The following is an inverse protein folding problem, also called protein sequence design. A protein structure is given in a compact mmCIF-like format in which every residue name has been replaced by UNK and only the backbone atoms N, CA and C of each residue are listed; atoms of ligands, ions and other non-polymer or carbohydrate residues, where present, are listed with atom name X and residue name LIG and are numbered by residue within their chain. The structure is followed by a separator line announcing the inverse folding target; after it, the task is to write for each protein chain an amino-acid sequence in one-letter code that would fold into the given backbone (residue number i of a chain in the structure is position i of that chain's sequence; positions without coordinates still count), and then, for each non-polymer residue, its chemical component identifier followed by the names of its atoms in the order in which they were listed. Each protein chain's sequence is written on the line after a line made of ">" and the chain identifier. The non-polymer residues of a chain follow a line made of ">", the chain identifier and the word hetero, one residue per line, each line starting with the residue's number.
data_IF_804577049003
#
_entry.id   IF_804577049003
#
_cell.length_a   1.000
_cell.length_b   1.000
_cell.length_c   1.000
_cell.angle_alpha   90.00
_cell.angle_beta   90.00
_cell.angle_gamma   90.00
#
_symmetry.space_group_name_H-M   'P 1'
#
loop_
_entity.id
_entity.type
_entity.pdbx_description
1 polymer ?
#
# COMPACT_ATOMS: atom_id res chain seq x y z
N UNK A 1 10.86 2.42 10.15
CA UNK A 1 9.38 1.97 9.56
C UNK A 1 8.83 1.11 11.19
N UNK A 2 7.33 1.04 11.25
CA UNK A 2 7.36 -0.14 12.62
C UNK A 2 7.14 -1.50 11.70
N UNK A 3 6.90 -1.47 10.46
CA UNK A 3 6.41 -2.89 9.86
C UNK A 3 6.76 -2.88 8.24
N UNK A 4 7.87 -3.60 8.13
CA UNK A 4 8.94 -3.04 7.29
C UNK A 4 9.01 -4.81 6.28
N UNK A 5 8.17 -4.63 4.82
CA UNK A 5 8.62 -6.06 4.08
C UNK A 5 9.30 -5.42 2.61
N UNK A 6 10.37 -5.29 2.71
CA UNK A 6 10.56 -4.73 1.20
C UNK A 6 12.03 -5.41 0.60
N UNK A 7 11.37 -6.08 -0.61
CA UNK A 7 11.94 -7.13 -1.39
C UNK A 7 12.85 -5.47 -2.47
N UNK A 8 12.77 -5.14 -2.75
CA UNK A 8 13.32 -4.01 -3.68
C UNK A 8 14.91 -3.76 -2.87
N UNK A 9 16.00 -4.46 -4.06
CA UNK A 9 17.13 -4.81 -3.61
C UNK A 9 17.81 -3.57 -4.87
N UNK A 10 17.33 -3.16 -5.99
CA UNK A 10 17.97 -2.73 -7.03
C UNK A 10 18.46 -1.07 -6.81
N UNK A 11 18.91 -0.54 -6.35
CA UNK A 11 18.90 0.96 -6.38
C UNK A 11 17.73 1.85 -5.86
N UNK A 12 17.64 3.09 -6.06
CA UNK A 12 16.50 3.98 -5.36
C UNK A 12 15.42 3.36 -5.12
N UNK A 13 15.00 3.59 -4.45
CA UNK A 13 13.82 2.78 -4.01
C UNK A 13 12.40 3.70 -4.58
N UNK A 14 12.03 3.50 -5.22
CA UNK A 14 10.99 4.27 -5.81
C UNK A 14 9.99 4.99 -4.40
N UNK A 15 10.19 6.28 -4.28
CA UNK A 15 9.98 7.10 -3.63
C UNK A 15 8.48 7.50 -3.84
N UNK A 16 7.41 6.97 -4.12
CA UNK A 16 5.92 7.35 -3.47
C UNK A 16 5.89 8.62 -3.13
N UNK A 17 6.68 9.71 -3.64
CA UNK A 17 6.31 11.29 -2.34
C UNK A 17 5.21 11.89 -2.81
N UNK A 18 4.22 12.28 -1.54
CA UNK A 18 2.72 12.89 -1.77
C UNK A 18 2.52 14.12 -2.41
N UNK A 19 3.99 14.51 -2.84
CA UNK A 19 4.02 15.71 -3.99
C UNK A 19 4.07 15.79 -5.54
N UNK A 20 4.31 14.30 -6.01
CA UNK A 20 4.43 13.99 -6.89
C UNK A 20 3.40 13.40 -8.24
N UNK A 21 3.24 14.04 -9.13
CA UNK A 21 2.07 13.01 -10.02
C UNK A 21 2.57 11.43 -10.44
N UNK A 22 1.29 10.52 -10.85
CA UNK A 22 1.41 8.96 -10.53
C UNK A 22 2.32 9.25 -11.89
N UNK A 23 2.64 10.47 -13.23
CA UNK A 23 2.82 10.26 -14.45
C UNK A 23 4.43 9.97 -14.24
N UNK A 24 5.20 10.60 -13.21
CA UNK A 24 6.36 10.96 -12.84
C UNK A 24 6.80 9.78 -12.56
N UNK A 25 6.13 8.64 -11.81
CA UNK A 25 6.42 7.39 -11.18
C UNK A 25 6.58 6.57 -12.41
N UNK A 26 7.30 6.50 -13.57
CA UNK A 26 7.86 5.49 -14.61
C UNK A 26 8.89 4.38 -13.34
N UNK A 27 8.59 3.36 -13.12
CA UNK A 27 8.77 2.60 -12.52
C UNK A 27 9.55 1.55 -13.98
N UNK A 28 10.73 1.36 -13.27
CA UNK A 28 11.24 0.31 -14.00
C UNK A 28 10.73 -0.86 -13.71
N UNK A 29 9.56 -1.18 -14.43
CA UNK A 29 8.69 -2.60 -14.76
C UNK A 29 9.52 -3.40 -15.56
N UNK A 30 10.22 -3.70 -15.54
CA UNK A 30 11.11 -4.71 -16.48
C UNK A 30 11.18 -5.95 -15.78
N UNK A 31 9.98 -6.65 -16.13
CA UNK A 31 9.45 -8.08 -15.41
C UNK A 31 10.90 -9.23 -16.06
N UNK A 32 11.93 -9.39 -14.99
CA UNK A 32 12.56 -10.39 -15.07
C UNK A 32 12.06 -11.61 -14.77
N UNK A 33 12.87 -12.37 -15.57
CA UNK A 33 11.99 -14.00 -15.24
C UNK A 33 12.38 -14.66 -14.30
N UNK A 34 11.14 -14.93 -13.00
CA UNK A 34 11.56 -15.91 -11.98
C UNK A 34 11.70 -17.14 -11.92
N UNK A 35 13.20 -17.06 -10.88
CA UNK A 35 13.76 -18.19 -10.65
C UNK A 35 13.36 -18.72 -9.27
N UNK A 36 13.95 -19.97 -9.37
CA UNK A 36 14.33 -20.22 -8.01
C UNK A 36 15.04 -19.50 -6.84
N UNK A 37 16.18 -18.63 -7.37
CA UNK A 37 16.54 -17.51 -7.08
C UNK A 37 16.04 -16.38 -6.53
N UNK A 38 14.84 -15.71 -7.02
CA UNK A 38 14.08 -14.75 -6.50
C UNK A 38 13.76 -14.45 -5.28
N UNK A 39 13.50 -14.16 -4.61
CA UNK A 39 12.85 -13.71 -3.05
C UNK A 39 11.84 -13.71 -3.07
N UNK A 40 11.08 -13.74 -2.47
CA UNK A 40 9.86 -14.30 -1.98
C UNK A 40 9.25 -13.91 -0.49
N UNK A 41 8.76 -12.84 -0.45
CA UNK A 41 7.83 -13.36 0.92
C UNK A 41 6.11 -12.84 0.67
N UNK A 42 5.83 -14.17 1.69
CA UNK A 42 4.54 -14.59 1.37
C UNK A 42 3.75 -14.98 2.90
N UNK A 43 2.85 -15.04 3.31
CA UNK A 43 2.10 -15.49 4.35
C UNK A 43 2.66 -14.88 5.70
N UNK A 44 2.23 -13.39 5.52
CA UNK A 44 2.53 -12.85 6.70
C UNK A 44 1.48 -12.04 7.72
N UNK A 45 1.50 -12.61 8.95
CA UNK A 45 -0.06 -12.21 9.81
C UNK A 45 0.47 -11.49 10.50
N UNK A 46 -0.05 -10.01 10.86
CA UNK A 46 0.27 -9.62 11.99
C UNK A 46 -1.00 -8.59 12.69
N UNK A 47 -0.82 -8.54 14.03
CA UNK A 47 -2.54 -8.54 14.92
C UNK A 47 -1.87 -7.70 16.43
N UNK A 48 -2.95 -7.24 16.82
CA UNK A 48 -2.90 -6.22 17.61
C UNK A 48 -1.79 -5.61 18.22
N UNK A 49 -1.23 -4.47 17.01
CA UNK A 49 -0.07 -4.19 17.42
C UNK A 49 -0.27 -2.22 17.57
N UNK A 50 0.21 -1.76 18.16
CA UNK A 50 0.17 -0.54 18.68
C UNK A 50 1.53 0.20 18.51
N UNK A 51 1.95 1.43 17.99
CA UNK A 51 3.30 2.21 17.58
C UNK A 51 2.75 3.82 17.31
N UNK A 52 4.03 4.15 17.90
CA UNK A 52 3.82 5.49 17.84
C UNK A 52 5.24 6.50 17.93
N UNK A 53 5.49 7.34 16.92
CA UNK A 53 6.89 7.99 16.95
C UNK A 53 7.54 6.93 15.74
N UNK A 54 6.56 6.66 14.63
CA UNK A 54 8.03 5.99 13.81
C UNK A 54 8.03 7.12 12.46
N UNK A 55 8.73 6.37 11.85
CA UNK A 55 9.01 7.13 10.31
C UNK A 55 7.88 7.20 8.95
N UNK A 56 7.44 5.34 9.28
CA UNK A 56 6.58 5.19 8.25
C UNK A 56 5.52 3.80 9.09
N UNK A 57 4.22 3.91 9.22
CA UNK A 57 3.76 3.47 9.49
C UNK A 57 3.58 1.78 8.91
N UNK A 58 3.80 1.40 8.17
CA UNK A 58 4.36 0.21 7.13
C UNK A 58 4.38 0.25 5.85
N UNK A 59 5.49 -0.88 5.40
CA UNK A 59 5.77 -0.53 3.87
C UNK A 59 5.18 -2.64 3.61
N UNK A 60 4.86 -2.54 2.68
CA UNK A 60 4.76 -4.01 1.99
C UNK A 60 5.14 -3.84 0.72
N UNK A 61 6.45 -4.37 0.01
CA UNK A 61 6.80 -4.15 -1.16
C UNK A 61 7.31 -5.49 -1.75
N UNK A 62 6.69 -6.06 -2.11
CA UNK A 62 7.54 -6.50 -3.32
C UNK A 62 7.73 -6.33 -4.51
N UNK A 63 7.99 -7.19 -5.63
CA UNK A 63 8.90 -7.13 -7.11
C UNK A 63 7.81 -7.29 -7.99
N UNK A 64 7.69 -5.81 -9.29
CA UNK A 64 7.28 -6.16 -10.23
C UNK A 64 6.61 -8.17 -10.97
N UNK A 65 7.57 -8.84 -10.93
CA UNK A 65 7.66 -10.24 -10.93
C UNK A 65 6.92 -11.12 -10.21
N UNK A 66 7.38 -10.37 -8.70
CA UNK A 66 7.16 -11.27 -7.56
C UNK A 66 6.16 -10.40 -6.65
N UNK A 67 5.25 -10.63 -6.67
CA UNK A 67 4.72 -10.02 -5.67
C UNK A 67 4.74 -10.05 -3.95
N UNK A 68 4.66 -9.33 -3.43
CA UNK A 68 4.46 -9.85 -2.17
C UNK A 68 3.02 -10.25 -1.69
N UNK A 69 2.72 -12.08 -0.74
CA UNK A 69 1.64 -12.45 -1.17
C UNK A 69 0.94 -12.27 0.34
N UNK A 70 -0.06 -12.62 0.41
CA UNK A 70 -1.21 -13.19 1.53
C UNK A 70 -0.47 -12.59 3.18
N UNK A 71 -0.95 -11.18 2.94
CA UNK A 71 -0.26 -9.70 3.97
C UNK A 71 -1.77 -9.84 4.81
N UNK A 72 -1.83 -10.21 5.64
CA UNK A 72 -2.69 -9.94 7.03
C UNK A 72 -2.63 -8.34 8.24
N UNK A 73 -2.98 -7.42 8.24
CA UNK A 73 -2.81 -6.91 9.31
C UNK A 73 -4.28 -6.49 10.01
N UNK A 74 -4.24 -6.83 11.46
CA UNK A 74 -5.85 -6.65 12.20
C UNK A 74 -5.51 -6.09 13.27
N UNK A 75 -6.18 -4.95 13.49
CA UNK A 75 -6.79 -4.73 15.07
C UNK A 75 -5.03 -3.94 15.33
N UNK A 76 -4.80 -2.89 14.47
CA UNK A 76 -3.86 -1.94 14.62
C UNK A 76 -4.13 -0.47 15.10
N UNK A 77 -2.83 0.42 15.62
CA UNK A 77 -3.03 1.91 15.48
C UNK A 77 -1.56 2.38 15.36
N UNK A 78 -1.71 3.18 14.22
CA UNK A 78 -0.08 3.05 13.69
C UNK A 78 0.17 4.98 14.14
N UNK A 79 0.89 5.50 14.67
CA UNK A 79 1.02 7.00 14.51
C UNK A 79 2.40 6.75 13.75
N UNK A 80 3.05 7.58 13.03
CA UNK A 80 4.00 7.76 12.31
C UNK A 80 4.02 8.97 11.55
N UNK A 81 5.33 9.33 10.75
CA UNK A 81 5.42 10.26 9.49
C UNK A 81 4.68 10.18 8.37
N UNK A 82 5.13 8.86 7.75
CA UNK A 82 4.24 8.42 6.62
C UNK A 82 3.07 7.44 7.00
N UNK A 83 2.10 7.46 6.21
CA UNK A 83 1.44 6.09 6.65
C UNK A 83 1.54 4.25 5.88
N UNK A 84 0.74 3.89 5.27
CA UNK A 84 1.03 2.52 5.02
C UNK A 84 1.30 2.62 3.55
N UNK A 85 1.88 2.09 3.03
CA UNK A 85 1.95 1.92 1.64
C UNK A 85 2.26 0.46 1.05
N UNK A 86 2.03 -0.30 -0.02
CA UNK A 86 1.65 -1.53 -0.01
C UNK A 86 1.94 -1.27 -1.87
N UNK A 87 3.24 -1.83 -2.50
CA UNK A 87 4.22 -1.73 -3.82
C UNK A 87 3.88 -2.99 -4.09
N UNK A 88 3.18 -3.84 -5.49
CA UNK A 88 3.47 -5.17 -6.22
C UNK A 88 3.18 -6.09 -4.93
N UNK A 89 1.83 -5.68 -4.25
CA UNK A 89 1.15 -7.14 -3.28
C UNK A 89 -0.09 -7.25 -3.66
N UNK A 90 0.09 -8.81 -3.53
CA UNK A 90 -1.10 -9.79 -3.80
C UNK A 90 -1.72 -10.14 -2.70
N UNK A 91 -2.89 -9.86 -1.96
CA UNK A 91 -3.59 -10.75 -1.22
C UNK A 91 -3.40 -9.83 0.41
N UNK A 92 -3.82 -8.48 0.08
CA UNK A 92 -3.68 -7.42 1.27
C UNK A 92 -4.79 -7.40 1.92
N UNK A 93 -4.77 -7.74 3.08
CA UNK A 93 -5.91 -7.97 4.21
C UNK A 93 -5.56 -7.17 5.14
N UNK A 94 -6.54 -5.45 5.28
CA UNK A 94 -6.42 -4.66 6.80
C UNK A 94 -8.11 -4.75 6.98
N UNK A 95 -7.50 -5.34 8.12
CA UNK A 95 -9.37 -5.27 9.28
C UNK A 95 -8.98 -4.20 11.04
N UNK A 96 -9.50 -2.95 10.82
CA UNK A 96 -10.33 -3.24 12.42
C UNK A 96 -8.66 -2.11 12.10
N UNK A 97 -8.54 -0.83 11.11
CA UNK A 97 -6.88 -0.63 11.76
C UNK A 97 -7.09 1.18 11.68
N UNK A 98 -6.23 2.05 12.40
CA UNK A 98 -5.76 3.45 12.20
C UNK A 98 -4.84 3.89 12.31
N UNK A 99 -4.57 5.04 11.47
CA UNK A 99 -2.98 5.34 10.83
C UNK A 99 -3.32 6.82 11.05
N UNK A 100 -2.49 6.97 12.04
CA UNK A 100 -2.52 8.87 11.80
C UNK A 100 -0.94 9.15 11.53
N UNK A 101 -0.83 9.39 10.05
CA UNK A 101 0.59 10.22 9.58
C UNK A 101 0.13 11.28 9.73
N UNK A 102 1.34 11.85 10.00
CA UNK A 102 2.06 13.36 9.93
C UNK A 102 1.88 14.18 8.86
N UNK A 103 2.30 13.27 7.72
CA UNK A 103 2.55 13.91 6.22
C UNK A 103 2.03 13.12 5.06
N UNK A 104 0.70 12.88 4.15
CA UNK A 104 0.50 12.26 3.26
C UNK A 104 -0.90 11.31 3.88
N UNK A 105 -0.63 10.57 2.91
CA UNK A 105 -2.04 9.56 2.53
C UNK A 105 -1.79 8.56 3.99
N UNK A 106 -2.87 8.10 4.25
CA UNK A 106 -2.89 6.49 5.47
C UNK A 106 -2.90 5.68 5.00
N UNK A 107 -3.43 5.21 3.43
CA UNK A 107 -2.66 4.08 2.95
C UNK A 107 -2.59 4.52 1.08
N UNK A 108 -1.59 3.96 1.04
CA UNK A 108 -1.27 4.13 -0.80
C UNK A 108 -0.91 2.66 -1.21
N UNK A 109 -2.04 2.21 -2.36
CA UNK A 109 -1.83 0.83 -2.77
C UNK A 109 -1.22 1.66 -3.97
N UNK A 110 -0.40 1.11 -4.98
CA UNK A 110 0.11 0.65 -6.14
C UNK A 110 0.49 -0.68 -6.69
N UNK A 111 0.33 -0.91 -7.89
CA UNK A 111 0.19 -2.03 -8.51
C UNK A 111 -0.51 -3.60 -7.47
N UNK A 112 -1.48 -3.05 -6.86
CA UNK A 112 -1.66 -4.08 -5.88
C UNK A 112 -2.86 -4.40 -6.62
N UNK A 113 -3.11 -6.15 -5.92
CA UNK A 113 -3.86 -6.78 -6.25
C UNK A 113 -4.64 -7.54 -5.07
N UNK A 114 -6.22 -8.08 -5.27
CA UNK A 114 -6.54 -8.73 -4.35
C UNK A 114 -6.85 -8.33 -3.09
N UNK A 115 -7.18 -6.89 -2.74
CA UNK A 115 -7.21 -5.85 -1.57
C UNK A 115 -8.18 -6.08 -0.90
N UNK A 116 -8.31 -6.21 0.52
CA UNK A 116 -9.83 -5.98 1.30
C UNK A 116 -9.21 -5.12 2.62
N UNK A 117 -10.25 -4.09 2.56
CA UNK A 117 -10.06 -2.81 3.53
C UNK A 117 -11.10 -2.87 4.02
N UNK A 118 -11.58 -3.24 5.53
CA UNK A 118 -12.64 -2.86 6.10
C UNK A 118 -12.29 -2.13 7.35
N UNK A 119 -12.99 -1.40 7.72
CA UNK A 119 -12.92 -0.83 9.20
C UNK A 119 -11.65 0.16 9.44
N UNK A 120 -10.76 0.93 8.02
CA UNK A 120 -10.00 1.78 8.17
C UNK A 120 -10.45 3.26 9.00
N UNK A 121 -9.75 3.53 9.85
CA UNK A 121 -9.79 4.55 10.28
C UNK A 121 -8.69 5.62 10.17
N UNK A 122 -8.75 6.83 10.06
CA UNK A 122 -7.18 7.79 9.28
C UNK A 122 -7.48 9.32 10.09
N UNK A 123 -6.45 9.84 10.37
CA UNK A 123 -6.51 11.34 10.44
C UNK A 123 -5.64 11.61 9.44
N UNK A 124 -5.73 13.18 8.58
CA UNK A 124 -4.82 13.32 7.78
C UNK A 124 -5.13 14.45 7.38
N UNK A 125 -4.71 15.75 6.88
CA UNK A 125 -4.73 17.11 6.50
C UNK A 125 -6.07 17.03 5.51
N UNK A 126 -6.78 17.83 5.99
CA UNK A 126 -8.79 18.05 4.99
C UNK A 126 -7.99 18.13 3.47
N UNK A 127 -6.77 18.73 3.11
CA UNK A 127 -6.42 18.63 1.68
C UNK A 127 -5.56 17.62 0.94
N UNK A 128 -5.76 16.49 1.82
CA UNK A 128 -5.11 15.03 1.41
C UNK A 128 -6.10 14.29 1.16
N UNK A 129 -5.67 13.11 -0.22
CA UNK A 129 -7.08 12.20 0.02
C UNK A 129 -6.48 11.18 0.86
N UNK A 130 -7.13 10.36 1.79
CA UNK A 130 -6.64 9.78 2.69
C UNK A 130 -6.27 8.23 2.04
N UNK A 131 -6.44 8.37 1.33
CA UNK A 131 -6.42 6.50 0.12
C UNK A 131 -6.16 6.70 -0.88
N UNK A 132 -4.92 6.52 -1.26
CA UNK A 132 -4.36 6.50 -2.99
C UNK A 132 -4.35 5.28 -3.44
N UNK A 133 -4.95 4.95 -4.73
CA UNK A 133 -4.58 3.53 -4.99
C UNK A 133 -4.61 4.39 -6.94
N UNK A 134 -2.99 3.41 -7.19
CA UNK A 134 -1.94 3.79 -8.12
C UNK A 134 -1.71 2.82 -9.46
N UNK A 135 -1.43 2.69 -9.86
CA UNK A 135 -0.49 1.78 -10.91
C UNK A 135 -1.53 1.03 -12.07
N UNK A 136 -1.34 0.66 -13.21
CA UNK A 136 -2.02 0.15 -14.31
C UNK A 136 -2.41 -1.61 -14.14
N UNK A 137 -1.59 -1.96 -13.41
CA UNK A 137 -1.29 -3.44 -12.97
C UNK A 137 -2.61 -3.26 -11.38
N UNK A 138 -3.17 -2.83 -10.95
CA UNK A 138 -4.04 -3.03 -9.97
C UNK A 138 -5.22 -3.56 -10.31
N UNK A 139 -5.40 -4.85 -9.30
CA UNK A 139 -6.34 -5.51 -9.57
C UNK A 139 -7.92 -5.70 -8.36
N UNK A 140 -9.35 -5.90 -8.43
CA UNK A 140 -9.76 -6.17 -7.26
C UNK A 140 -9.38 -5.85 -6.17
N UNK A 141 -9.86 -4.74 -6.35
CA UNK A 141 -9.53 -3.58 -4.23
C UNK A 141 -10.71 -3.34 -4.27
N UNK A 142 -10.82 -3.74 -2.92
CA UNK A 142 -12.61 -3.90 -2.31
C UNK A 142 -12.00 -2.45 -0.85
N UNK A 143 -12.78 -1.42 -1.02
CA UNK A 143 -12.37 -1.02 0.04
C UNK A 143 -14.02 -0.29 1.20
N UNK A 144 -13.93 -0.27 1.98
CA UNK A 144 -15.18 -0.16 3.06
C UNK A 144 -14.96 1.44 3.66
N UNK A 145 -15.59 1.98 2.70
CA UNK A 145 -14.88 3.59 2.81
C UNK A 145 -15.83 4.42 1.94
N UNK A 146 -16.24 5.85 2.19
CA UNK A 146 -16.94 6.67 0.96
C UNK A 146 -16.00 6.62 -0.53
N UNK A 147 -16.16 6.62 -1.19
CA UNK A 147 -15.59 6.86 -2.32
C UNK A 147 -14.62 8.61 -2.73
N UNK A 148 -15.36 9.26 -1.96
CA UNK A 148 -14.71 11.05 -1.76
C UNK A 148 -13.65 10.40 -1.17
N UNK A 149 -13.11 9.65 0.18
CA UNK A 149 -11.74 9.70 0.97
C UNK A 149 -11.15 8.63 -0.25
N UNK A 150 -11.00 8.40 -1.38
CA UNK A 150 -9.90 7.83 -1.95
C UNK A 150 -9.75 8.07 -3.55
N UNK A 151 -8.65 8.72 -3.94
CA UNK A 151 -8.26 9.00 -4.84
C UNK A 151 -7.84 7.76 -5.96
N UNK A 152 -8.22 7.58 -7.12
CA UNK A 152 -7.60 6.55 -8.06
C UNK A 152 -6.82 7.45 -9.08
N UNK A 153 -5.48 7.12 -9.26
CA UNK A 153 -4.83 7.51 -10.63
C UNK A 153 -5.20 7.40 -11.85
N UNK A 154 -4.90 8.17 -12.50
CA UNK A 154 -5.55 7.54 -13.60
C UNK A 154 -5.09 6.63 -15.03
N UNK A 155 -3.84 5.80 -14.81
CA UNK A 155 -3.41 4.96 -15.40
C UNK A 155 -4.38 3.61 -14.59
N UNK A 156 -4.98 3.52 -13.25
CA UNK A 156 -6.08 2.23 -12.72
C UNK A 156 -7.20 1.72 -13.59
N UNK A 157 -7.18 0.55 -14.06
CA UNK A 157 -8.03 0.54 -14.51
C UNK A 157 -9.40 0.52 -14.34
N UNK A 158 -10.48 0.87 -15.24
CA UNK A 158 -12.13 1.13 -14.31
C UNK A 158 -12.89 -0.01 -14.20
N UNK A 159 -13.62 0.24 -13.10
CA UNK A 159 -14.42 -0.56 -12.07
C UNK A 159 -13.37 -1.48 -11.09
N UNK A 160 -12.23 -1.62 -11.08
CA UNK A 160 -10.77 -2.36 -10.01
C UNK A 160 -11.26 -1.96 -8.55
N UNK A 161 -11.12 -0.63 -8.54
CA UNK A 161 -11.82 -0.59 -6.79
C UNK A 161 -13.42 -0.13 -7.09
N UNK A 162 -13.70 -1.24 -6.13
CA UNK A 162 -15.08 -1.05 -5.28
C UNK A 162 -15.13 -0.34 -4.40
N UNK A 163 -16.64 0.37 -3.87
CA UNK A 163 -16.64 0.90 -2.66
C UNK A 163 -17.52 0.31 -1.85
N UNK A 164 -17.44 -0.24 -0.84
CA UNK A 164 -19.22 -0.59 -0.05
C UNK A 164 -19.05 0.55 0.89
#
# INVERSE_FOLDING_TARGET
>A
DVINFNLFYGGNSPILESDQSAEDEQRDETLVSVTEETPSFKNIFMKNIVATGSGVAANFQGLPEMNLQNVSLENAILEAKKGITAVDTDGLILKNIKVIPSTGSALTLYNTKHVKVDKLTYQVSDSISPIRVLGSLSQDIHINTPKTAIEIGGTVPEGVVKTE
#
